data_IF_210891247645
#
_entry.id   IF_210891247645
#
_cell.length_a   1.000
_cell.length_b   1.000
_cell.length_c   1.000
_cell.angle_alpha   90.00
_cell.angle_beta   90.00
_cell.angle_gamma   90.00
#
_symmetry.space_group_name_H-M   'P 1'
#
loop_
_entity.id
_entity.type
_entity.pdbx_description
1 polymer ?
#
# COMPACT_ATOMS: atom_id res chain seq x y z
N UNK A 1 6.16 -6.76 14.67
CA UNK A 1 5.33 -6.47 13.87
C UNK A 1 4.19 -6.20 14.85
N UNK A 2 3.63 -4.92 14.71
CA UNK A 2 2.78 -4.48 15.12
C UNK A 2 1.32 -4.90 14.80
N UNK A 3 0.62 -5.43 15.24
CA UNK A 3 -0.68 -6.21 15.09
C UNK A 3 -1.93 -5.26 15.53
N UNK A 4 -3.09 -4.81 14.50
CA UNK A 4 -4.27 -3.83 14.95
C UNK A 4 -5.45 -4.24 14.88
N UNK A 5 -5.85 -4.99 15.75
CA UNK A 5 -6.69 -6.42 16.18
C UNK A 5 -8.11 -5.85 15.62
N UNK A 6 -8.34 -4.48 16.11
CA UNK A 6 -10.00 -3.91 15.33
C UNK A 6 -9.73 -3.70 14.06
N UNK A 7 -8.64 -3.75 12.84
CA UNK A 7 -8.58 -3.87 11.68
C UNK A 7 -8.89 -5.33 11.13
N UNK A 8 -8.20 -6.13 11.86
CA UNK A 8 -8.19 -7.42 11.95
C UNK A 8 -9.55 -7.97 11.44
N UNK A 9 -10.31 -7.70 12.40
CA UNK A 9 -11.93 -7.88 12.69
C UNK A 9 -12.90 -6.88 11.68
N UNK A 10 -11.84 -6.10 11.43
CA UNK A 10 -13.17 -5.02 9.99
C UNK A 10 -12.61 -5.70 8.61
N UNK A 11 -11.32 -6.82 8.94
CA UNK A 11 -11.53 -7.73 7.42
C UNK A 11 -10.15 -7.09 7.06
N UNK A 12 -9.46 -5.80 7.53
CA UNK A 12 -8.43 -5.37 6.99
C UNK A 12 -6.97 -6.26 7.25
N UNK A 13 -6.54 -7.19 6.09
CA UNK A 13 -5.60 -7.74 6.54
C UNK A 13 -4.03 -7.76 7.07
N UNK A 14 -3.68 -6.42 6.95
CA UNK A 14 -2.04 -5.99 6.72
C UNK A 14 -1.64 -4.29 6.92
N UNK A 15 -0.79 -4.21 7.62
CA UNK A 15 0.31 -2.91 7.51
C UNK A 15 1.54 -3.74 8.44
N UNK A 16 2.48 -3.71 6.62
CA UNK A 16 3.85 -4.04 6.77
C UNK A 16 4.66 -2.78 6.69
N UNK A 17 5.46 -2.68 7.92
CA UNK A 17 6.33 -1.59 7.56
C UNK A 17 7.77 -2.36 7.21
N UNK A 18 8.81 -1.94 5.79
CA UNK A 18 9.43 -2.14 5.46
C UNK A 18 11.39 -2.06 6.34
N UNK A 19 11.50 -3.47 6.71
CA UNK A 19 12.48 -2.78 7.57
C UNK A 19 13.88 -2.16 7.28
N UNK A 20 13.71 -1.31 6.33
CA UNK A 20 14.62 -0.49 5.23
C UNK A 20 14.07 0.96 5.26
N UNK A 21 15.11 1.83 4.28
CA UNK A 21 15.16 2.94 4.45
C UNK A 21 14.35 3.46 3.77
N UNK A 22 14.43 4.68 3.81
CA UNK A 22 12.60 5.93 3.08
C UNK A 22 13.68 5.81 1.73
N UNK A 23 12.19 5.72 1.04
CA UNK A 23 11.79 5.38 -0.25
C UNK A 23 12.54 4.18 -0.98
N UNK A 24 12.47 3.21 -0.17
CA UNK A 24 13.25 1.50 -0.64
C UNK A 24 11.77 0.97 -1.19
N UNK A 25 10.08 1.41 -1.32
CA UNK A 25 9.46 0.75 -2.09
C UNK A 25 8.97 1.62 -2.91
N UNK A 26 9.62 2.88 -2.79
CA UNK A 26 9.19 4.37 -3.78
C UNK A 26 10.03 4.28 -4.80
N UNK A 27 10.68 6.26 -4.70
CA UNK A 27 11.52 5.99 -5.81
C UNK A 27 12.93 5.95 -5.33
N UNK A 28 13.32 4.97 -4.81
CA UNK A 28 14.76 4.83 -5.12
C UNK A 28 15.15 3.53 -6.09
N UNK A 29 16.46 3.52 -6.27
CA UNK A 29 17.54 2.65 -7.00
C UNK A 29 16.21 0.83 -6.92
N UNK A 30 16.27 0.25 -7.27
CA UNK A 30 15.61 -1.02 -6.53
C UNK A 30 14.36 -0.80 -5.86
N UNK A 31 13.58 0.02 -5.95
CA UNK A 31 12.08 -0.03 -5.29
C UNK A 31 11.27 -1.09 -5.83
N UNK A 32 11.43 -1.64 -7.31
CA UNK A 32 10.34 -2.35 -7.71
C UNK A 32 10.82 -3.82 -7.41
N UNK A 33 12.32 -4.16 -7.07
CA UNK A 33 12.63 -5.34 -6.58
C UNK A 33 12.27 -5.69 -5.13
N UNK A 34 12.45 -4.87 -4.37
CA UNK A 34 12.22 -4.34 -3.12
C UNK A 34 10.74 -4.61 -2.67
N UNK A 35 9.92 -3.52 -3.59
CA UNK A 35 8.43 -4.17 -3.57
C UNK A 35 7.83 -5.33 -3.71
N UNK A 36 8.29 -5.79 -4.71
CA UNK A 36 8.42 -7.53 -5.31
C UNK A 36 8.29 -8.35 -3.90
N UNK A 37 9.76 -8.44 -3.16
CA UNK A 37 10.55 -8.96 -1.95
C UNK A 37 9.02 -9.25 -0.56
N UNK A 38 8.59 -7.72 -0.66
CA UNK A 38 7.28 -7.09 0.15
C UNK A 38 6.13 -8.18 0.11
N UNK A 39 5.83 -7.59 -0.76
CA UNK A 39 4.54 -8.23 -1.77
C UNK A 39 4.46 -9.87 -1.94
N UNK A 40 5.55 -10.46 -1.43
CA UNK A 40 5.82 -12.18 -1.43
C UNK A 40 5.89 -12.37 -0.15
N UNK A 41 5.78 -11.29 0.66
CA UNK A 41 5.91 -12.00 1.90
C UNK A 41 4.36 -11.84 2.64
N UNK A 42 3.22 -11.56 2.09
CA UNK A 42 2.51 -10.74 2.00
C UNK A 42 0.60 -12.25 1.96
N UNK A 43 0.09 -12.39 2.77
CA UNK A 43 -0.73 -13.98 3.07
C UNK A 43 -2.26 -13.56 3.55
N UNK A 44 -3.15 -13.26 2.79
CA UNK A 44 -3.44 -14.32 1.27
C UNK A 44 -2.32 -13.07 0.09
N UNK A 45 -1.47 -13.46 -0.67
CA UNK A 45 -0.92 -13.04 -1.96
C UNK A 45 -1.90 -12.17 -2.48
N UNK A 46 -1.48 -10.65 -2.41
CA UNK A 46 -2.67 -10.01 -3.72
C UNK A 46 -2.28 -10.51 -4.83
N UNK A 47 -3.46 -10.09 -5.96
CA UNK A 47 -3.25 -10.26 -7.32
C UNK A 47 -2.21 -8.92 -7.42
N UNK A 48 -2.62 -7.76 -7.22
CA UNK A 48 -1.90 -6.88 -7.76
C UNK A 48 -2.04 -5.59 -6.54
N UNK A 49 -0.79 -4.78 -6.00
CA UNK A 49 -0.96 -3.74 -5.50
C UNK A 49 -0.66 -2.21 -5.85
N UNK A 50 -1.88 -1.50 -5.71
CA UNK A 50 -2.49 -0.21 -6.11
C UNK A 50 -1.57 0.88 -5.23
N UNK A 51 -0.51 1.69 -5.88
CA UNK A 51 0.26 3.10 -5.64
C UNK A 51 -0.62 4.13 -5.87
N UNK A 52 -0.12 5.44 -5.06
CA UNK A 52 -0.18 6.47 -5.31
C UNK A 52 0.34 7.49 -5.66
N UNK A 53 0.33 8.10 -6.63
CA UNK A 53 1.27 9.72 -6.80
C UNK A 53 1.16 10.17 -5.61
N UNK A 54 1.66 10.10 -4.52
CA UNK A 54 1.40 11.24 -2.91
C UNK A 54 2.17 12.31 -3.61
N UNK A 55 0.73 13.34 -3.14
CA UNK A 55 1.28 15.10 -3.08
C UNK A 55 1.47 15.51 -1.80
N UNK A 56 0.96 14.91 -0.58
CA UNK A 56 0.51 15.63 0.42
C UNK A 56 -0.65 16.46 0.27
N UNK A 57 -1.89 16.33 -0.23
CA UNK A 57 -3.41 16.55 -0.51
C UNK A 57 -4.35 15.37 0.14
N UNK A 58 -5.37 15.85 -0.08
CA UNK A 58 -6.56 15.23 0.72
C UNK A 58 -7.42 14.08 -0.34
N UNK A 59 -6.79 14.18 -1.52
CA UNK A 59 -7.54 13.22 -2.63
C UNK A 59 -7.93 12.01 -2.09
N UNK A 60 -8.64 11.17 -2.07
CA UNK A 60 -9.02 9.67 -1.93
C UNK A 60 -9.62 9.42 -3.34
N UNK A 61 -9.07 8.34 -3.91
CA UNK A 61 -9.65 7.48 -5.03
C UNK A 61 -9.89 6.51 -4.80
N UNK A 62 -11.11 5.60 -5.91
CA UNK A 62 -11.69 4.47 -5.72
C UNK A 62 -10.75 3.40 -6.47
N UNK A 63 -10.51 2.57 -6.10
CA UNK A 63 -9.73 1.37 -6.95
C UNK A 63 -10.68 0.20 -7.19
N UNK A 64 -10.58 0.29 -8.64
CA UNK A 64 -11.71 -0.77 -9.61
C UNK A 64 -10.12 -1.92 -10.27
N UNK A 65 -10.62 -2.82 -10.41
CA UNK A 65 -9.69 -3.85 -10.87
C UNK A 65 -9.06 -3.42 -12.32
N UNK A 66 -9.55 -2.79 -12.94
CA UNK A 66 -9.67 -2.89 -14.75
C UNK A 66 -8.54 -1.99 -14.88
N UNK A 67 -8.11 -0.41 -14.29
CA UNK A 67 -6.93 -0.27 -14.53
C UNK A 67 -6.26 0.73 -13.58
N UNK A 68 -5.27 0.70 -13.00
CA UNK A 68 -4.24 1.38 -12.23
C UNK A 68 -3.13 2.20 -12.58
N UNK A 69 -2.97 3.12 -12.67
CA UNK A 69 -1.99 4.14 -13.46
C UNK A 69 -1.62 4.98 -12.29
N UNK A 70 -1.04 4.73 -11.35
CA UNK A 70 -0.58 5.26 -9.87
C UNK A 70 -1.40 6.97 -9.82
N UNK A 71 -2.60 6.91 -9.81
CA UNK A 71 -3.55 8.18 -9.83
C UNK A 71 -2.53 9.13 -8.74
N UNK A 72 -2.80 10.54 -8.87
CA UNK A 72 -2.27 11.66 -8.08
C UNK A 72 -3.17 11.50 -6.50
N UNK A 73 -3.03 11.21 -5.46
CA UNK A 73 -3.74 11.38 -4.44
C UNK A 73 -3.13 10.76 -2.83
N UNK A 74 -3.38 10.82 -1.98
CA UNK A 74 -3.17 10.70 -0.89
C UNK A 74 -4.07 9.47 -0.04
N UNK A 75 -5.12 9.20 -0.34
CA UNK A 75 -5.55 7.74 -0.29
C UNK A 75 -6.54 6.81 -0.90
N UNK A 76 -6.55 6.09 -0.73
CA UNK A 76 -7.19 4.85 -1.44
C UNK A 76 -8.24 3.82 -0.77
N UNK A 77 -9.21 3.57 -0.95
CA UNK A 77 -10.12 2.59 -0.89
C UNK A 77 -10.84 1.77 -2.36
N UNK A 78 -10.75 0.44 -1.62
CA UNK A 78 -11.78 0.13 -2.70
C UNK A 78 -12.63 -1.51 -1.69
N UNK A 79 -13.65 -1.73 -2.63
CA UNK A 79 -14.35 -2.51 -2.13
C UNK A 79 -14.58 -4.08 -3.06
N UNK A 80 -13.32 -3.88 -3.47
CA UNK A 80 -12.37 -5.50 -4.53
C UNK A 80 -11.95 -6.20 -3.88
N UNK A 81 -12.14 -7.57 -3.88
CA UNK A 81 -11.40 -8.46 -2.79
C UNK A 81 -10.01 -8.60 -3.62
N UNK A 82 -9.03 -8.80 -2.99
CA UNK A 82 -7.73 -9.32 -3.49
C UNK A 82 -7.01 -8.65 -3.98
N UNK A 83 -7.10 -6.95 -3.47
CA UNK A 83 -6.38 -5.85 -3.95
C UNK A 83 -5.92 -5.22 -2.89
N UNK A 84 -4.42 -5.18 -3.02
CA UNK A 84 -3.55 -4.64 -1.91
C UNK A 84 -3.17 -2.86 -1.71
N UNK A 85 -3.91 -2.31 -1.07
CA UNK A 85 -3.90 -0.66 -0.89
C UNK A 85 -2.71 -0.45 -0.64
N UNK A 86 -1.74 0.64 -1.46
CA UNK A 86 -0.59 1.13 -0.42
C UNK A 86 -0.65 2.65 -0.68
N UNK A 87 0.15 2.96 0.76
CA UNK A 87 0.56 4.08 1.20
C UNK A 87 2.21 4.36 1.24
N UNK A 88 3.08 4.87 1.06
CA UNK A 88 4.16 5.45 1.56
C UNK A 88 4.29 6.78 2.20
N UNK A 89 5.12 6.10 3.34
CA UNK A 89 5.15 6.93 4.12
C UNK A 89 6.61 7.15 4.81
N UNK A 90 6.98 8.09 5.03
CA UNK A 90 8.57 8.81 6.46
C UNK A 90 8.01 9.46 7.11
N UNK A 91 7.95 9.41 8.39
CA UNK A 91 7.23 10.71 9.39
C UNK A 91 5.85 10.57 9.53
N UNK A 92 4.92 10.57 8.27
CA UNK A 92 3.58 10.48 7.78
C UNK A 92 3.00 9.25 8.24
N UNK A 93 1.56 10.13 8.87
CA UNK A 93 0.83 9.18 10.02
C UNK A 93 -0.13 8.63 8.82
N UNK A 94 0.36 6.39 8.43
CA UNK A 94 -0.69 6.10 7.88
C UNK A 94 -1.87 5.82 8.68
N UNK A 95 -3.15 5.90 8.00
CA UNK A 95 -4.59 5.08 8.02
C UNK A 95 -5.00 3.81 8.08
#
# INVERSE_FOLDING_TARGET
MIRFTFLEQAGLALAVMSDKRDGDCGGATGAQENLKALVARLRPRPRQVLRLRQTHGTRIVTADAQRWDTPEADGVITCQPGLALSVTVADCVPV
#
